data_IF_058366595656
#
_entry.id   IF_058366595656
#
_cell.length_a   1.000
_cell.length_b   1.000
_cell.length_c   1.000
_cell.angle_alpha   90.00
_cell.angle_beta   90.00
_cell.angle_gamma   90.00
#
_symmetry.space_group_name_H-M   'P 1'
#
loop_
_entity.id
_entity.type
_entity.pdbx_description
1 polymer ?
#
# COMPACT_ATOMS: atom_id res chain seq x y z
N UNK A 1 -0.49 -10.17 -0.62
CA UNK A 1 -1.36 -11.26 -1.40
C UNK A 1 -1.15 -12.13 -1.78
N UNK A 2 -0.63 -11.85 -3.10
CA UNK A 2 -0.55 -12.48 -4.33
C UNK A 2 0.67 -13.49 -4.56
N UNK A 3 1.90 -13.22 -3.97
CA UNK A 3 3.06 -14.04 -3.88
C UNK A 3 2.79 -15.28 -2.54
N UNK A 4 2.03 -14.42 -1.39
CA UNK A 4 2.04 -15.78 -0.42
C UNK A 4 0.77 -16.90 -1.12
N UNK A 5 -0.01 -16.36 -1.46
CA UNK A 5 -1.18 -17.39 -2.47
C UNK A 5 -0.16 -18.40 -3.11
N UNK A 6 0.75 -17.83 -4.44
CA UNK A 6 1.25 -18.65 -5.46
C UNK A 6 2.43 -19.66 -4.79
N UNK A 7 2.99 -19.02 -3.60
CA UNK A 7 3.63 -19.68 -2.84
C UNK A 7 2.94 -21.02 -1.97
N UNK A 8 1.72 -20.55 -1.68
CA UNK A 8 1.09 -21.61 -0.92
C UNK A 8 0.45 -22.98 -2.44
N UNK A 9 -0.21 -22.15 -3.34
CA UNK A 9 -0.29 -23.07 -4.55
C UNK A 9 0.97 -23.85 -4.80
N UNK A 10 2.19 -23.74 -4.94
CA UNK A 10 3.27 -24.08 -5.34
C UNK A 10 3.39 -25.32 -4.60
N UNK A 11 3.26 -24.84 -3.22
CA UNK A 11 3.79 -25.99 -2.18
C UNK A 11 2.92 -27.16 -1.78
N UNK A 12 1.56 -26.56 -2.06
CA UNK A 12 0.59 -27.93 -1.93
C UNK A 12 0.42 -28.91 -3.46
N UNK A 13 0.96 -28.77 -4.40
CA UNK A 13 1.25 -28.77 -5.86
C UNK A 13 2.76 -29.70 -5.37
N UNK A 14 3.35 -29.63 -4.90
CA UNK A 14 5.02 -30.14 -4.56
C UNK A 14 5.64 -29.56 -5.90
N UNK A 15 5.58 -28.09 -6.02
CA UNK A 15 6.34 -28.01 -7.20
C UNK A 15 7.43 -27.05 -7.15
N UNK A 16 7.93 -27.11 -5.36
CA UNK A 16 9.06 -26.78 -4.61
C UNK A 16 9.57 -28.19 -4.21
N UNK A 17 11.40 -28.13 -4.48
CA UNK A 17 12.19 -29.34 -4.21
C UNK A 17 12.51 -28.93 -3.13
N UNK A 18 11.82 -29.31 -1.95
CA UNK A 18 11.89 -29.31 -0.63
C UNK A 18 12.89 -30.22 -0.21
N UNK A 19 14.01 -30.09 0.75
CA UNK A 19 15.05 -31.18 1.20
C UNK A 19 14.09 -32.67 2.02
N UNK A 20 14.64 -33.67 1.78
CA UNK A 20 14.06 -34.90 2.76
C UNK A 20 13.32 -35.03 3.80
N UNK A 21 14.47 -34.26 4.80
CA UNK A 21 14.20 -34.55 6.09
C UNK A 21 13.01 -34.35 6.85
N UNK A 22 12.85 -35.27 7.78
CA UNK A 22 11.31 -35.52 8.22
C UNK A 22 11.10 -33.94 8.92
N UNK A 23 12.28 -33.38 9.15
CA UNK A 23 11.99 -31.90 10.20
C UNK A 23 10.99 -31.02 9.05
N UNK A 24 11.50 -31.03 7.41
CA UNK A 24 11.20 -30.46 6.45
C UNK A 24 10.00 -30.76 6.19
N UNK A 25 9.78 -31.87 5.88
CA UNK A 25 8.48 -32.44 5.31
C UNK A 25 7.33 -32.43 6.73
N UNK A 26 7.48 -31.95 7.57
CA UNK A 26 6.30 -31.66 8.53
C UNK A 26 6.12 -30.20 8.59
N UNK A 27 7.17 -29.42 8.21
CA UNK A 27 6.94 -27.75 8.02
C UNK A 27 6.09 -27.55 6.72
N UNK A 28 6.38 -28.56 5.55
CA UNK A 28 5.48 -28.82 4.35
C UNK A 28 3.92 -28.78 4.47
N UNK A 29 4.18 -30.28 5.04
CA UNK A 29 2.56 -30.73 5.68
C UNK A 29 1.58 -29.64 6.24
N UNK A 30 2.28 -28.75 7.46
CA UNK A 30 1.79 -27.87 8.10
C UNK A 30 1.08 -26.19 6.91
N UNK A 31 2.59 -26.21 6.02
CA UNK A 31 2.21 -25.48 4.77
C UNK A 31 0.71 -25.88 3.41
N UNK A 32 0.77 -27.31 3.47
CA UNK A 32 -0.41 -27.68 2.97
C UNK A 32 -1.82 -27.08 3.70
N UNK A 33 -1.82 -28.11 5.22
CA UNK A 33 -2.85 -28.22 6.11
C UNK A 33 -3.59 -26.10 6.09
N UNK A 34 -2.32 -24.99 5.84
CA UNK A 34 -3.06 -23.87 5.60
C UNK A 34 -3.62 -23.28 4.65
N UNK A 35 -3.28 -24.09 3.60
CA UNK A 35 -3.83 -24.01 2.32
C UNK A 35 -5.45 -24.23 2.22
N UNK A 36 -5.58 -25.19 2.56
CA UNK A 36 -6.66 -25.84 3.10
C UNK A 36 -7.40 -25.20 3.86
N UNK A 37 -7.25 -24.44 5.03
CA UNK A 37 -7.87 -23.79 5.71
C UNK A 37 -8.48 -21.88 5.34
N UNK A 38 -6.94 -21.98 4.02
CA UNK A 38 -7.04 -20.93 3.17
C UNK A 38 -8.42 -20.67 2.53
N UNK A 39 -8.53 -22.15 1.58
CA UNK A 39 -9.29 -22.15 0.65
C UNK A 39 -10.76 -22.85 1.06
N UNK A 40 -10.93 -23.11 2.21
CA UNK A 40 -12.25 -23.02 2.95
C UNK A 40 -12.82 -22.20 3.71
N UNK A 41 -11.85 -21.01 4.39
CA UNK A 41 -12.72 -20.02 5.27
C UNK A 41 -12.02 -18.68 4.66
N UNK A 42 -11.00 -18.54 3.70
CA UNK A 42 -10.15 -17.16 3.67
C UNK A 42 -11.66 -16.39 2.16
N UNK A 43 -12.21 -17.51 1.78
CA UNK A 43 -12.95 -16.81 0.25
C UNK A 43 -14.37 -16.19 1.02
N UNK A 44 -15.41 -15.37 -0.08
CA UNK A 44 -16.13 -15.44 0.43
C UNK A 44 -17.03 -15.92 0.89
N UNK A 45 -17.20 -17.07 0.93
CA UNK A 45 -18.27 -17.92 1.22
C UNK A 45 -17.27 -19.49 2.02
N UNK A 46 -17.81 -20.06 2.84
CA UNK A 46 -16.98 -20.74 3.70
C UNK A 46 -17.36 -22.55 2.76
N UNK A 47 -16.40 -23.17 2.82
CA UNK A 47 -16.72 -24.55 2.33
C UNK A 47 -17.13 -25.84 3.23
N UNK A 48 -17.37 -26.91 3.67
CA UNK A 48 -17.94 -27.67 3.91
C UNK A 48 -16.81 -28.10 4.68
N UNK A 49 -16.51 -28.81 5.93
CA UNK A 49 -15.51 -28.96 6.86
C UNK A 49 -14.24 -28.26 6.99
N UNK A 50 -14.96 -26.53 7.31
CA UNK A 50 -13.81 -25.66 7.50
C UNK A 50 -13.29 -25.93 8.94
N UNK A 51 -14.51 -25.67 9.64
CA UNK A 51 -13.79 -26.11 11.13
C UNK A 51 -12.51 -27.02 11.67
N UNK A 52 -13.09 -28.29 10.78
CA UNK A 52 -11.60 -29.58 11.17
C UNK A 52 -10.26 -28.96 10.61
N UNK A 53 -10.56 -28.33 9.52
CA UNK A 53 -9.36 -27.76 8.69
C UNK A 53 -8.79 -26.80 9.51
N UNK A 54 -9.03 -25.97 10.27
CA UNK A 54 -8.66 -25.21 11.51
C UNK A 54 -8.39 -26.12 12.37
N UNK A 55 -8.64 -27.24 12.94
CA UNK A 55 -8.23 -28.18 13.82
C UNK A 55 -6.82 -29.15 13.28
N UNK A 56 -6.92 -29.39 12.16
CA UNK A 56 -5.47 -30.35 11.94
C UNK A 56 -4.90 -28.95 11.17
N UNK A 57 -4.86 -27.99 10.71
CA UNK A 57 -3.72 -27.23 10.53
C UNK A 57 -3.35 -26.64 12.00
N UNK A 58 -4.13 -26.47 13.46
CA UNK A 58 -3.14 -25.96 14.65
C UNK A 58 -2.58 -27.57 15.22
N UNK A 59 -3.36 -28.47 14.92
CA UNK A 59 -2.32 -29.94 15.26
C UNK A 59 -1.35 -30.18 14.43
N UNK A 60 -1.07 -30.03 12.98
CA UNK A 60 0.18 -29.90 12.70
C UNK A 60 1.14 -28.60 13.00
N UNK A 61 0.25 -27.75 13.03
CA UNK A 61 1.57 -26.40 13.81
C UNK A 61 2.27 -27.08 14.62
N UNK A 62 1.65 -27.50 16.01
CA UNK A 62 2.20 -28.01 17.14
C UNK A 62 3.14 -29.16 16.93
N UNK A 63 2.54 -29.89 15.77
CA UNK A 63 4.09 -30.85 15.82
C UNK A 63 4.88 -30.42 14.51
N UNK A 64 4.82 -29.87 14.01
CA UNK A 64 5.73 -28.90 13.00
C UNK A 64 7.49 -28.61 14.13
N UNK A 65 6.81 -27.91 15.15
CA UNK A 65 8.20 -27.49 16.05
C UNK A 65 8.27 -26.03 15.75
N UNK A 66 7.12 -25.27 15.01
CA UNK A 66 7.12 -24.14 14.28
C UNK A 66 7.00 -23.06 15.63
N UNK A 67 7.64 -21.88 16.00
CA UNK A 67 7.18 -20.53 16.29
C UNK A 67 6.21 -20.20 16.48
N UNK A 68 5.03 -19.67 17.50
CA UNK A 68 3.71 -19.28 17.16
C UNK A 68 4.29 -17.73 17.19
N UNK A 69 3.59 -17.55 15.72
CA UNK A 69 2.92 -16.10 15.61
C UNK A 69 1.58 -15.71 15.65
N UNK A 70 1.50 -14.15 16.06
CA UNK A 70 0.34 -13.43 15.97
C UNK A 70 -0.82 -13.78 14.79
N UNK A 71 -0.18 -14.24 14.00
CA UNK A 71 -1.07 -14.78 12.85
C UNK A 71 -1.79 -15.64 12.59
N UNK A 72 -0.90 -16.92 13.52
CA UNK A 72 -1.21 -18.33 13.62
C UNK A 72 -1.98 -18.48 15.13
N UNK A 73 -1.14 -17.84 15.70
CA UNK A 73 -2.82 -17.82 17.11
C UNK A 73 -4.28 -17.26 16.36
N UNK A 74 -3.82 -16.21 15.91
CA UNK A 74 -5.67 -15.74 15.38
C UNK A 74 -6.10 -17.20 14.91
N UNK A 75 -5.63 -17.41 13.93
CA UNK A 75 -6.25 -18.56 13.18
C UNK A 75 -6.64 -19.98 14.06
N UNK A 76 -5.84 -20.28 14.32
CA UNK A 76 -6.33 -21.41 14.94
C UNK A 76 -6.92 -20.77 16.79
N UNK A 77 -7.18 -20.39 17.02
CA UNK A 77 -7.76 -20.14 18.15
C UNK A 77 -8.77 -18.98 18.08
N UNK A 78 -9.09 -17.93 17.32
CA UNK A 78 -10.11 -16.65 17.01
C UNK A 78 -10.86 -16.79 15.91
N UNK A 79 -10.46 -17.27 14.73
CA UNK A 79 -11.35 -17.91 13.63
C UNK A 79 -12.51 -18.67 13.91
N UNK A 80 -12.18 -19.37 14.80
CA UNK A 80 -13.40 -20.93 14.90
C UNK A 80 -14.64 -19.87 15.81
N UNK A 81 -14.05 -19.07 16.71
CA UNK A 81 -14.80 -18.18 17.55
C UNK A 81 -15.78 -17.07 16.55
N UNK A 82 -14.87 -16.25 15.53
CA UNK A 82 -15.65 -15.12 15.16
C UNK A 82 -16.52 -15.68 13.94
N UNK A 83 -16.14 -17.06 13.81
CA UNK A 83 -17.02 -17.24 12.31
C UNK A 83 -18.51 -18.04 13.09
N UNK A 84 -18.33 -18.37 14.01
CA UNK A 84 -19.53 -18.91 14.57
C UNK A 84 -20.25 -17.74 15.26
N UNK A 85 -19.87 -17.18 16.37
CA UNK A 85 -20.36 -16.06 17.16
C UNK A 85 -20.68 -14.48 16.61
N UNK A 86 -19.54 -14.39 15.75
CA UNK A 86 -19.81 -12.76 15.53
C UNK A 86 -20.69 -12.59 14.41
N UNK A 87 -19.98 -13.33 13.11
CA UNK A 87 -20.59 -13.25 11.88
C UNK A 87 -21.63 -13.58 11.30
N UNK A 88 -22.45 -12.61 10.86
CA UNK A 88 -23.93 -12.69 10.89
C UNK A 88 -24.84 -13.33 9.77
N UNK A 89 -23.53 -13.25 8.93
CA UNK A 89 -23.88 -14.51 7.50
C UNK A 89 -22.97 -15.64 7.67
N UNK A 90 -24.48 -16.63 7.64
CA UNK A 90 -24.04 -18.05 8.26
C UNK A 90 -23.19 -19.04 7.09
N UNK A 91 -22.99 -18.74 6.03
CA UNK A 91 -21.78 -18.84 5.33
C UNK A 91 -20.60 -18.39 4.61
N UNK A 92 -20.90 -16.97 5.50
CA UNK A 92 -19.78 -16.06 5.21
C UNK A 92 -18.48 -16.45 5.79
N UNK A 93 -17.46 -16.66 4.44
CA UNK A 93 -15.92 -16.33 4.60
C UNK A 93 -15.26 -14.99 5.09
N UNK A 94 -14.12 -15.24 5.77
CA UNK A 94 -13.44 -14.16 5.93
C UNK A 94 -13.18 -13.27 5.36
N UNK A 95 -12.86 -13.30 3.90
CA UNK A 95 -12.68 -12.82 2.17
C UNK A 95 -13.89 -11.64 2.45
N UNK A 96 -15.05 -11.98 3.16
CA UNK A 96 -16.35 -10.88 3.07
C UNK A 96 -15.97 -9.67 4.16
N UNK A 97 -15.37 -10.10 4.92
CA UNK A 97 -15.06 -8.71 6.03
C UNK A 97 -13.17 -8.50 5.93
N UNK A 98 -13.04 -8.64 5.20
CA UNK A 98 -11.71 -8.07 4.53
C UNK A 98 -11.59 -7.20 3.63
N UNK A 99 -10.65 -6.25 4.80
CA UNK A 99 -10.29 -4.63 4.30
C UNK A 99 -9.43 -4.85 2.57
N UNK A 100 -9.12 -6.07 1.81
CA UNK A 100 -9.01 -6.25 1.15
C UNK A 100 -9.73 -5.30 -0.28
N UNK A 101 -11.39 -5.15 -0.03
CA UNK A 101 -12.17 -4.62 -0.39
C UNK A 101 -11.85 -3.09 -0.82
N UNK A 102 -11.36 -2.62 0.36
CA UNK A 102 -10.86 -1.08 0.86
C UNK A 102 -9.73 -0.94 -0.41
N UNK A 103 -8.63 -1.93 0.05
CA UNK A 103 -7.26 -2.06 -0.85
C UNK A 103 -7.40 -1.71 -2.25
N UNK A 104 -8.26 -1.90 -2.94
CA UNK A 104 -8.68 -2.33 -4.38
C UNK A 104 -9.34 -1.05 -4.70
N UNK A 105 -10.22 -0.42 -3.59
CA UNK A 105 -10.98 1.19 -4.27
C UNK A 105 -9.91 1.76 -4.12
N UNK A 106 -8.82 2.21 -2.96
CA UNK A 106 -7.57 2.71 -3.13
C UNK A 106 -7.37 3.13 -4.02
N UNK A 107 -6.89 1.68 -4.64
CA UNK A 107 -5.81 1.90 -5.75
C UNK A 107 -6.69 2.28 -7.16
N UNK A 108 -7.83 2.01 -7.08
CA UNK A 108 -8.70 2.43 -8.37
C UNK A 108 -9.36 3.98 -7.94
N UNK A 109 -9.61 4.68 -6.93
CA UNK A 109 -9.50 5.88 -6.89
C UNK A 109 -8.22 6.40 -6.83
N UNK A 110 -7.23 6.12 -6.97
CA UNK A 110 -5.61 6.81 -6.86
C UNK A 110 -5.32 6.83 -8.75
N UNK A 111 -5.99 5.60 -9.31
CA UNK A 111 -5.47 5.88 -11.08
C UNK A 111 -6.90 6.71 -11.47
N UNK A 112 -7.81 7.33 -10.77
CA UNK A 112 -9.48 8.09 -11.15
C UNK A 112 -8.47 9.56 -11.16
N UNK A 113 -8.07 9.55 -9.90
CA UNK A 113 -7.45 11.02 -9.59
C UNK A 113 -6.16 10.89 -10.67
N UNK A 114 -5.43 10.26 -11.02
CA UNK A 114 -4.42 10.21 -12.06
C UNK A 114 -5.22 10.64 -13.44
N UNK A 115 -5.92 10.23 -13.35
CA UNK A 115 -6.97 10.37 -14.74
C UNK A 115 -7.44 11.59 -15.16
N UNK A 116 -8.10 12.53 -13.88
CA UNK A 116 -8.86 13.41 -13.63
C UNK A 116 -7.48 14.49 -13.90
N UNK A 117 -6.84 13.83 -13.21
CA UNK A 117 -5.51 15.09 -13.30
C UNK A 117 -4.51 15.45 -14.91
N UNK A 118 -5.05 13.77 -15.82
CA UNK A 118 -4.38 14.13 -16.97
C UNK A 118 -5.03 14.69 -17.65
N UNK A 119 -7.19 14.77 -17.54
CA UNK A 119 -8.03 15.22 -17.87
C UNK A 119 -7.95 16.97 -17.59
N UNK A 120 -7.93 17.19 -16.64
CA UNK A 120 -8.08 18.51 -16.50
C UNK A 120 -6.70 18.95 -16.60
N UNK A 121 -5.48 18.40 -16.96
CA UNK A 121 -4.15 19.39 -18.17
C UNK A 121 -4.32 18.77 -19.37
N UNK A 122 -5.19 18.21 -20.05
CA UNK A 122 -5.83 17.87 -21.56
C UNK A 122 -6.36 19.15 -21.85
N UNK A 123 -7.91 19.10 -20.76
CA UNK A 123 -8.75 20.43 -21.28
C UNK A 123 -8.52 21.66 -20.74
N UNK A 124 -7.55 22.27 -19.98
CA UNK A 124 -7.16 22.96 -19.67
C UNK A 124 -5.80 23.50 -20.69
N UNK A 125 -5.35 22.83 -21.52
CA UNK A 125 -3.93 23.22 -21.93
C UNK A 125 -2.32 23.57 -21.25
N UNK A 126 -2.45 22.78 -19.98
CA UNK A 126 -1.76 23.34 -19.20
C UNK A 126 -0.40 22.29 -19.79
N UNK A 127 0.38 23.14 -20.34
CA UNK A 127 1.59 22.48 -20.82
C UNK A 127 2.68 22.32 -19.98
N UNK A 128 3.14 21.60 -19.31
CA UNK A 128 3.72 21.41 -18.20
C UNK A 128 5.04 21.06 -18.50
N UNK A 129 5.28 20.70 -19.83
CA UNK A 129 6.45 20.67 -20.38
C UNK A 129 7.19 22.39 -20.55
N UNK A 130 6.54 23.53 -20.27
CA UNK A 130 7.26 24.91 -20.38
C UNK A 130 7.20 25.34 -18.48
N UNK A 131 6.79 24.69 -17.33
CA UNK A 131 6.93 25.00 -16.68
C UNK A 131 8.42 24.44 -16.02
N UNK A 132 8.73 23.40 -16.06
CA UNK A 132 9.75 23.08 -15.91
C UNK A 132 10.99 23.41 -16.70
N UNK A 133 11.14 24.10 -17.81
CA UNK A 133 11.59 24.51 -18.99
C UNK A 133 12.14 25.92 -18.61
N UNK A 134 11.03 26.65 -17.74
CA UNK A 134 11.92 28.16 -17.00
C UNK A 134 12.47 28.26 -16.25
N UNK A 135 12.42 26.91 -15.18
CA UNK A 135 13.53 27.24 -13.99
C UNK A 135 14.87 26.64 -14.92
N UNK A 136 14.90 25.85 -16.00
CA UNK A 136 16.13 25.37 -16.53
C UNK A 136 16.72 27.06 -16.99
N UNK A 137 16.10 27.49 -17.88
CA UNK A 137 16.49 29.05 -18.38
C UNK A 137 16.91 30.34 -17.52
N UNK A 138 16.20 30.14 -16.48
CA UNK A 138 16.73 31.41 -15.48
C UNK A 138 18.26 31.12 -15.31
N UNK A 139 18.58 30.30 -14.80
CA UNK A 139 19.87 29.92 -14.35
C UNK A 139 20.98 29.06 -15.60
N UNK A 140 20.86 29.03 -16.55
CA UNK A 140 21.72 28.93 -17.80
C UNK A 140 21.95 30.19 -18.66
N UNK A 141 21.46 31.45 -18.37
CA UNK A 141 22.19 32.87 -19.28
C UNK A 141 22.51 33.90 -17.82
N UNK A 142 23.77 33.60 -17.54
CA UNK A 142 24.96 34.32 -16.73
C UNK A 142 26.19 33.93 -17.14
N UNK A 143 26.44 33.91 -18.72
CA UNK A 143 27.57 34.59 -19.30
C UNK A 143 27.30 35.16 -20.64
N UNK A 144 27.74 36.66 -20.38
CA UNK A 144 28.72 37.03 -21.72
C UNK A 144 28.36 38.79 -21.34
N UNK A 145 29.59 38.88 -20.59
CA UNK A 145 30.27 40.51 -21.21
C UNK A 145 29.92 41.52 -21.64
N UNK A 146 30.73 42.79 -21.55
CA UNK A 146 30.27 43.78 -21.85
C UNK A 146 31.07 44.46 -23.16
N UNK A 147 29.99 45.22 -23.92
CA UNK A 147 30.93 46.76 -23.84
C UNK A 147 29.74 47.88 -24.79
N UNK A 148 30.18 48.98 -24.80
CA UNK A 148 29.47 49.77 -25.48
C UNK A 148 28.37 50.84 -25.17
N UNK A 149 28.20 51.54 -24.34
CA UNK A 149 27.65 52.54 -24.73
C UNK A 149 26.63 53.39 -25.36
N UNK A 150 25.94 54.34 -24.52
CA UNK A 150 25.44 55.76 -23.99
C UNK A 150 24.97 56.32 -23.01
N UNK A 151 25.23 57.42 -22.24
CA UNK A 151 24.99 58.20 -21.48
C UNK A 151 24.13 59.45 -22.20
N UNK A 152 22.66 59.68 -22.22
CA UNK A 152 22.64 61.18 -20.90
C UNK A 152 21.88 60.87 -19.63
N UNK A 153 21.67 61.04 -18.84
CA UNK A 153 22.23 62.71 -18.11
C UNK A 153 20.50 63.32 -17.64
N UNK A 154 20.79 63.68 -16.46
CA UNK A 154 20.13 64.67 -15.32
C UNK A 154 18.86 64.11 -15.30
N UNK A 155 18.07 64.69 -14.22
CA UNK A 155 16.72 64.07 -13.75
C UNK A 155 16.71 63.75 -12.30
N UNK A 156 16.46 64.64 -11.16
CA UNK A 156 16.80 64.61 -9.98
C UNK A 156 15.25 64.55 -9.54
N UNK A 157 15.71 63.79 -7.84
CA UNK A 157 14.68 64.00 -6.71
C UNK A 157 13.87 62.86 -5.72
N UNK A 158 14.42 62.70 -4.46
CA UNK A 158 13.44 62.85 -4.05
C UNK A 158 12.99 60.92 -3.06
N UNK A 159 13.04 60.39 -2.33
CA UNK A 159 12.83 59.37 -1.34
C UNK A 159 11.93 60.55 -0.24
N UNK A 160 10.76 60.36 0.27
CA UNK A 160 10.64 59.78 1.74
C UNK A 160 10.26 58.59 1.98
N UNK A 161 10.90 58.09 3.04
CA UNK A 161 10.98 57.24 3.67
C UNK A 161 9.40 57.88 5.15
N UNK A 162 8.80 56.86 5.37
CA UNK A 162 8.34 56.80 6.74
C UNK A 162 8.16 54.93 7.54
N UNK A 163 9.16 55.36 8.68
CA UNK A 163 8.52 54.45 9.81
C UNK A 163 7.69 54.78 10.83
N UNK A 164 6.78 53.60 11.04
CA UNK A 164 6.66 53.84 12.74
C UNK A 164 5.58 52.28 12.97
N UNK A 165 6.06 51.58 13.38
CA UNK A 165 6.35 51.50 15.15
C UNK A 165 4.98 51.16 15.63
N UNK A 166 4.82 50.21 16.30
CA UNK A 166 4.09 50.01 17.78
C UNK A 166 2.77 49.67 17.91
N UNK A 167 2.44 48.56 19.09
CA UNK A 167 2.91 47.85 20.13
C UNK A 167 1.34 47.45 20.73
N UNK A 168 1.54 46.03 21.48
CA UNK A 168 0.80 45.62 22.75
C UNK A 168 -0.41 45.33 22.22
N UNK A 169 -1.13 44.77 23.18
CA UNK A 169 -0.86 44.06 24.60
C UNK A 169 -1.95 42.62 24.17
N UNK A 170 -1.54 41.45 25.37
CA UNK A 170 -1.98 40.87 25.90
C UNK A 170 -3.95 40.58 26.38
N UNK A 171 -4.75 40.10 26.36
CA UNK A 171 -5.25 39.50 27.22
C UNK A 171 -5.61 38.47 26.81
#
# INVERSE_FOLDING_TARGET
GNECSRFLDAVSENKIPFGRSRAVLRKVDTMKKFKVVKDKCFGLVRQEGWEKSIDDFANSWVSSGLSWTLKVHIVCCHVKQYLLEYETIPEAGLGLSSEQSGESLHARLQRVDRLVDCMVAYNWGLAWDEAGRLRAKSESSSVFDNSKVKVPDEGSDEEPRVKSDEELSSS
#
